data_IF_258139329345
#
_entry.id   IF_258139329345
#
_cell.length_a   1.000
_cell.length_b   1.000
_cell.length_c   1.000
_cell.angle_alpha   90.00
_cell.angle_beta   90.00
_cell.angle_gamma   90.00
#
_symmetry.space_group_name_H-M   'P 1'
#
loop_
_entity.id
_entity.type
_entity.pdbx_description
1 polymer ?
#
# COMPACT_ATOMS: atom_id res chain seq x y z
N UNK A 1 -35.51 -1.81 -35.14
CA UNK A 1 -35.43 -1.90 -33.25
C UNK A 1 -36.18 -0.93 -32.45
N UNK A 2 -37.23 -0.94 -31.28
CA UNK A 2 -37.77 -0.73 -30.73
C UNK A 2 -36.80 0.24 -30.01
N UNK A 3 -37.29 1.61 -29.77
CA UNK A 3 -36.10 1.81 -28.70
C UNK A 3 -36.18 1.46 -27.45
N UNK A 4 -37.46 0.80 -26.88
CA UNK A 4 -37.02 0.06 -25.59
C UNK A 4 -35.91 -1.30 -26.04
N UNK A 5 -36.00 -2.33 -26.83
CA UNK A 5 -35.21 -3.04 -27.46
C UNK A 5 -33.48 -2.40 -27.71
N UNK A 6 -33.57 -1.43 -28.11
CA UNK A 6 -32.08 -0.67 -27.74
C UNK A 6 -31.46 -0.38 -26.28
N UNK A 7 -32.44 0.37 -25.56
CA UNK A 7 -32.76 0.55 -24.24
C UNK A 7 -32.06 -0.78 -23.72
N UNK A 8 -32.56 -1.55 -23.56
CA UNK A 8 -32.75 -3.11 -22.65
C UNK A 8 -31.16 -3.64 -22.77
N UNK A 9 -30.20 -3.39 -24.35
CA UNK A 9 -29.48 -3.83 -24.58
C UNK A 9 -28.22 -3.16 -24.26
N UNK A 10 -28.20 -1.55 -24.22
CA UNK A 10 -27.42 -1.04 -23.14
C UNK A 10 -27.01 -1.10 -22.32
N UNK A 11 -28.33 -1.33 -20.95
CA UNK A 11 -28.51 -1.72 -19.63
C UNK A 11 -27.79 -3.14 -19.64
N UNK A 12 -28.07 -4.05 -20.23
CA UNK A 12 -27.07 -5.60 -19.92
C UNK A 12 -25.67 -4.99 -20.31
N UNK A 13 -25.09 -4.37 -21.24
CA UNK A 13 -23.93 -3.84 -21.54
C UNK A 13 -22.73 -3.35 -20.18
N UNK A 14 -23.73 -2.19 -19.84
CA UNK A 14 -23.25 -1.46 -18.66
C UNK A 14 -23.18 -2.51 -17.46
N UNK A 15 -24.04 -2.95 -17.34
CA UNK A 15 -24.52 -3.84 -16.14
C UNK A 15 -23.33 -5.28 -15.81
N UNK A 16 -23.01 -5.55 -17.41
CA UNK A 16 -21.81 -6.79 -17.69
C UNK A 16 -20.77 -5.88 -17.43
N UNK A 17 -20.51 -4.59 -18.28
CA UNK A 17 -18.65 -3.63 -17.74
C UNK A 17 -18.17 -3.82 -16.51
N UNK A 18 -20.25 -3.25 -15.43
CA UNK A 18 -19.24 -2.99 -14.34
C UNK A 18 -19.25 -4.04 -13.52
N UNK A 19 -20.18 -4.84 -13.64
CA UNK A 19 -19.93 -6.36 -12.73
C UNK A 19 -18.75 -7.30 -13.07
N UNK A 20 -18.16 -7.08 -14.18
CA UNK A 20 -17.18 -7.49 -14.72
C UNK A 20 -15.46 -6.95 -14.00
N UNK A 21 -15.75 -5.86 -13.53
CA UNK A 21 -14.90 -4.96 -12.81
C UNK A 21 -15.13 -5.80 -11.64
N UNK A 22 -16.19 -5.80 -11.09
CA UNK A 22 -16.39 -6.10 -9.51
C UNK A 22 -15.67 -7.48 -9.59
N UNK A 23 -16.14 -8.23 -10.30
CA UNK A 23 -15.92 -10.29 -10.16
C UNK A 23 -14.17 -10.06 -10.14
N UNK A 24 -13.74 -9.09 -11.17
CA UNK A 24 -12.00 -9.06 -11.36
C UNK A 24 -11.96 -8.70 -10.05
N UNK A 25 -11.80 -7.91 -9.51
CA UNK A 25 -11.40 -7.61 -7.93
C UNK A 25 -11.78 -8.34 -7.09
N UNK A 26 -12.94 -8.85 -7.27
CA UNK A 26 -12.81 -10.35 -5.75
C UNK A 26 -12.44 -11.45 -6.49
N UNK A 27 -11.84 -12.01 -7.40
CA UNK A 27 -10.88 -12.96 -7.33
C UNK A 27 -10.08 -12.73 -7.53
N UNK A 28 -9.09 -11.26 -7.72
CA UNK A 28 -8.19 -10.59 -7.12
C UNK A 28 -7.64 -10.60 -5.74
N UNK A 29 -8.82 -10.45 -4.84
CA UNK A 29 -8.58 -10.25 -3.33
C UNK A 29 -8.82 -11.95 -2.90
N UNK A 30 -9.48 -12.93 -3.88
CA UNK A 30 -9.52 -14.39 -3.10
C UNK A 30 -8.16 -14.93 -3.22
N UNK A 31 -7.32 -14.26 -4.87
CA UNK A 31 -6.21 -15.17 -4.89
C UNK A 31 -4.87 -14.85 -4.49
N UNK A 32 -4.93 -13.82 -4.37
CA UNK A 32 -3.53 -13.10 -3.96
C UNK A 32 -3.39 -13.09 -2.51
N UNK A 33 -2.43 -12.86 -2.08
CA UNK A 33 -1.93 -13.47 -0.77
C UNK A 33 -2.39 -11.73 -0.24
N UNK A 34 -2.34 -12.08 1.80
CA UNK A 34 -2.85 -10.60 1.72
C UNK A 34 -1.69 -10.61 3.17
N UNK A 35 -1.36 -9.45 3.45
CA UNK A 35 -0.48 -9.10 4.74
C UNK A 35 -0.26 -7.80 5.22
N UNK A 36 -0.65 -8.01 6.37
CA UNK A 36 -0.25 -6.85 7.20
C UNK A 36 1.08 -5.86 7.17
N UNK A 37 0.69 -5.03 7.00
CA UNK A 37 2.28 -4.27 7.02
C UNK A 37 2.10 -3.00 7.88
N UNK A 38 3.15 -2.40 8.74
CA UNK A 38 3.87 -1.17 9.09
C UNK A 38 3.81 -0.19 7.74
N UNK A 39 3.02 1.33 8.16
CA UNK A 39 3.71 2.11 7.87
C UNK A 39 4.44 2.71 8.08
N UNK A 40 5.14 3.48 6.97
CA UNK A 40 6.09 4.71 7.51
C UNK A 40 5.52 5.90 7.33
N UNK A 41 5.81 7.12 8.43
CA UNK A 41 5.28 7.90 8.35
C UNK A 41 5.30 9.39 6.93
N UNK A 42 4.29 9.50 6.01
CA UNK A 42 4.28 9.83 5.04
C UNK A 42 3.55 10.79 5.13
N UNK A 43 3.85 12.33 5.44
CA UNK A 43 2.67 13.20 4.90
C UNK A 43 2.80 14.21 4.29
N UNK A 44 2.12 13.67 3.18
CA UNK A 44 1.90 14.44 1.85
C UNK A 44 0.86 15.71 2.61
N UNK A 45 1.16 16.83 3.08
CA UNK A 45 0.32 17.59 3.66
C UNK A 45 -0.20 18.39 2.25
N UNK A 46 -0.40 18.30 1.12
CA UNK A 46 -1.06 18.53 -0.03
C UNK A 46 -2.41 19.04 -0.17
N UNK A 47 -2.40 20.43 -0.26
CA UNK A 47 -3.93 21.02 -0.41
C UNK A 47 -4.90 20.03 -1.64
N UNK A 48 -4.45 19.44 -2.28
CA UNK A 48 -5.28 18.34 -3.54
C UNK A 48 -5.56 16.92 -3.26
N UNK A 49 -5.01 16.64 -1.90
CA UNK A 49 -5.34 15.25 -1.65
C UNK A 49 -6.76 14.69 -1.08
N UNK A 50 -7.17 15.48 -1.07
CA UNK A 50 -8.64 14.82 -0.97
C UNK A 50 -8.58 14.32 0.53
N UNK A 51 -9.66 13.15 -0.19
CA UNK A 51 -9.74 11.95 1.15
C UNK A 51 -9.00 11.16 0.78
N UNK A 52 -7.90 10.69 0.79
CA UNK A 52 -7.23 9.96 0.66
C UNK A 52 -5.87 10.27 1.71
N UNK A 53 -5.78 9.29 1.99
CA UNK A 53 -4.38 8.99 3.04
C UNK A 53 -3.06 7.83 2.12
N UNK A 54 -2.33 8.51 1.80
CA UNK A 54 -0.99 7.94 1.54
C UNK A 54 -0.17 7.59 2.38
N UNK A 55 0.18 6.26 2.36
CA UNK A 55 1.49 5.65 3.03
C UNK A 55 2.28 5.26 2.42
N UNK A 56 3.62 4.75 3.20
CA UNK A 56 4.94 4.00 2.82
C UNK A 56 4.64 3.04 3.23
N UNK A 57 4.39 1.78 2.11
CA UNK A 57 4.59 0.24 3.46
C UNK A 57 5.99 -0.19 3.74
N UNK A 58 6.40 -0.23 4.65
CA UNK A 58 7.11 -1.23 5.22
C UNK A 58 7.52 -2.34 4.40
N UNK A 59 8.86 -2.95 4.43
CA UNK A 59 9.40 -4.01 3.46
C UNK A 59 10.19 -4.82 4.32
N UNK A 60 10.44 -6.10 4.17
CA UNK A 60 11.32 -7.01 4.58
C UNK A 60 12.15 -6.90 3.32
N UNK A 61 13.38 -6.07 2.80
CA UNK A 61 14.15 -5.81 1.54
C UNK A 61 15.56 -6.42 2.32
N UNK A 62 15.80 -7.31 2.46
CA UNK A 62 17.32 -7.68 3.20
C UNK A 62 17.71 -8.47 2.01
N UNK A 63 17.11 -9.13 1.16
CA UNK A 63 17.83 -9.48 -0.29
C UNK A 63 18.18 -8.52 -0.63
N UNK A 64 17.55 -7.27 -0.58
CA UNK A 64 17.97 -6.16 -1.66
C UNK A 64 19.17 -5.83 -1.57
N UNK A 65 19.41 -5.72 0.14
CA UNK A 65 20.47 -4.81 0.37
C UNK A 65 21.45 -5.39 0.82
N UNK A 66 21.45 -6.72 1.25
CA UNK A 66 22.27 -7.63 1.14
C UNK A 66 23.82 -7.53 1.79
N UNK A 67 23.95 -7.44 3.15
CA UNK A 67 24.61 -6.46 3.89
C UNK A 67 25.48 -5.40 3.47
N UNK A 68 24.68 -4.31 2.83
CA UNK A 68 25.05 -2.82 2.60
C UNK A 68 24.75 -2.19 3.35
N UNK A 69 26.09 -1.00 4.05
CA UNK A 69 26.15 -0.03 4.64
C UNK A 69 25.30 0.66 4.78
N UNK A 70 24.67 1.03 5.97
CA UNK A 70 23.24 1.69 6.48
C UNK A 70 23.65 3.06 6.44
N UNK A 71 22.66 3.49 5.28
CA UNK A 71 22.48 4.57 4.98
C UNK A 71 23.45 6.07 6.12
N UNK A 72 24.16 6.70 5.74
CA UNK A 72 24.88 7.58 6.63
C UNK A 72 24.51 8.76 7.08
N UNK A 73 22.82 8.62 6.27
CA UNK A 73 22.11 10.24 6.34
C UNK A 73 20.79 9.39 7.12
N UNK A 74 20.12 11.03 8.06
CA UNK A 74 18.77 11.04 8.19
C UNK A 74 17.59 11.69 7.43
N UNK A 75 17.90 11.66 6.54
CA UNK A 75 16.92 12.12 5.09
C UNK A 75 16.93 11.45 4.35
N UNK A 76 15.71 11.17 3.57
CA UNK A 76 15.16 10.46 2.75
C UNK A 76 15.61 11.54 1.48
N UNK A 77 17.38 11.22 1.16
CA UNK A 77 18.25 12.13 -0.11
C UNK A 77 17.08 11.52 -0.76
N UNK A 78 16.31 12.07 -2.13
CA UNK A 78 15.87 11.90 -3.66
C UNK A 78 17.00 10.85 -4.46
N UNK A 79 18.30 10.73 -3.98
CA UNK A 79 19.32 10.04 -4.09
C UNK A 79 19.85 9.03 -3.70
N UNK A 80 18.56 8.49 -2.35
CA UNK A 80 18.61 7.22 -1.80
C UNK A 80 18.71 5.93 -3.06
N UNK A 81 19.85 4.95 -2.52
CA UNK A 81 19.80 3.82 -3.74
C UNK A 81 18.02 3.00 -3.86
N UNK A 82 17.97 3.10 -4.94
CA UNK A 82 15.88 3.15 -4.72
C UNK A 82 16.95 1.61 -5.93
N UNK A 83 16.52 0.85 -5.50
CA UNK A 83 16.70 -0.53 -6.32
C UNK A 83 15.27 -1.10 -6.58
N UNK A 84 15.42 -1.61 -8.11
CA UNK A 84 14.01 -1.91 -8.66
C UNK A 84 13.77 -3.33 -8.03
N UNK A 85 12.15 -3.72 -7.53
CA UNK A 85 12.07 -5.15 -7.18
C UNK A 85 10.67 -5.67 -7.57
N UNK A 86 10.27 -6.78 -7.04
CA UNK A 86 9.35 -7.43 -7.15
C UNK A 86 8.57 -7.40 -5.86
N UNK A 87 7.20 -7.46 -5.43
CA UNK A 87 6.84 -8.13 -3.87
C UNK A 87 6.21 -9.19 -3.54
N UNK A 88 6.02 -10.11 -2.69
CA UNK A 88 5.40 -11.44 -2.71
C UNK A 88 5.09 -11.40 -1.05
N UNK A 89 4.63 -12.51 -1.12
CA UNK A 89 4.25 -12.49 0.36
C UNK A 89 5.01 -13.64 1.13
N UNK A 90 5.60 -13.45 2.23
CA UNK A 90 6.42 -14.60 2.66
C UNK A 90 6.01 -14.59 3.94
N UNK A 91 5.84 -15.95 4.85
CA UNK A 91 5.88 -15.66 6.13
C UNK A 91 4.95 -14.77 7.01
N UNK A 92 3.65 -14.33 6.02
CA UNK A 92 2.67 -13.78 6.56
C UNK A 92 3.46 -11.85 6.61
N UNK A 93 4.62 -11.63 6.07
CA UNK A 93 5.46 -10.64 6.27
C UNK A 93 5.51 -10.05 4.25
N UNK A 94 5.52 -8.43 3.95
CA UNK A 94 5.73 -8.02 3.01
C UNK A 94 6.78 -7.92 2.44
N UNK A 95 7.39 -8.83 1.44
CA UNK A 95 9.00 -8.88 1.16
C UNK A 95 9.48 -8.52 -0.27
N UNK A 96 10.09 -7.25 -0.19
CA UNK A 96 10.64 -7.03 -1.55
C UNK A 96 12.35 -7.77 -1.88
N UNK A 97 12.11 -8.45 -2.87
CA UNK A 97 12.70 -8.86 -3.61
C UNK A 97 13.87 -7.89 -4.99
N UNK A 98 14.75 -8.39 -5.07
CA UNK A 98 15.34 -7.80 -6.41
C UNK A 98 14.74 -8.19 -7.87
N UNK A 99 14.62 -7.01 -8.49
CA UNK A 99 13.72 -7.76 -9.82
C UNK A 99 14.91 -7.25 -11.23
N UNK A 100 14.79 -8.64 -12.17
CA UNK A 100 16.27 -8.60 -12.99
C UNK A 100 15.73 -7.29 -14.17
N UNK A 101 14.40 -6.97 -13.74
CA UNK A 101 13.80 -5.93 -14.73
C UNK A 101 12.98 -4.99 -14.22
N UNK A 102 13.01 -3.60 -14.91
CA UNK A 102 12.18 -2.46 -13.92
C UNK A 102 10.72 -2.90 -13.81
N UNK A 103 10.30 -2.90 -12.81
CA UNK A 103 8.55 -2.92 -12.31
C UNK A 103 7.85 -2.10 -12.54
N UNK A 104 8.48 -0.53 -11.85
CA UNK A 104 8.27 0.39 -11.56
C UNK A 104 7.65 0.69 -10.02
N UNK A 105 8.17 -0.56 -9.22
CA UNK A 105 8.13 -0.53 -7.73
C UNK A 105 9.62 -0.43 -7.05
N UNK A 106 10.11 0.58 -6.43
CA UNK A 106 11.05 0.80 -5.82
C UNK A 106 11.08 0.40 -4.51
N UNK A 107 12.39 0.27 -3.21
CA UNK A 107 12.89 -0.08 -2.50
C UNK A 107 13.65 1.00 -2.07
N UNK A 108 13.12 2.03 -0.89
CA UNK A 108 14.53 3.09 -0.28
C UNK A 108 14.82 2.96 1.27
N UNK A 109 15.57 2.94 1.61
CA UNK A 109 16.21 2.77 3.18
C UNK A 109 16.69 3.92 3.73
N UNK A 110 16.20 4.53 4.98
CA UNK A 110 16.96 5.67 5.46
C UNK A 110 17.02 5.38 7.27
N UNK A 111 17.33 6.23 7.56
CA UNK A 111 17.38 6.80 8.91
C UNK A 111 16.22 7.49 9.48
N UNK A 112 15.46 7.64 10.81
CA UNK A 112 14.98 8.37 11.49
C UNK A 112 15.12 8.96 11.94
N UNK A 113 14.64 10.32 13.16
CA UNK A 113 15.39 11.30 13.33
C UNK A 113 15.98 10.53 15.11
N UNK A 114 15.19 9.61 15.36
CA UNK A 114 15.45 8.38 16.49
C UNK A 114 16.30 7.23 16.22
N UNK A 115 17.05 7.43 15.03
CA UNK A 115 18.23 6.50 14.59
C UNK A 115 17.91 5.33 13.95
N UNK A 116 16.25 4.96 14.28
CA UNK A 116 15.61 3.84 13.68
C UNK A 116 15.96 3.83 12.16
N UNK A 117 16.27 2.58 11.82
CA UNK A 117 16.48 2.57 10.06
C UNK A 117 14.88 1.79 9.82
N UNK A 118 14.70 2.45 8.71
CA UNK A 118 13.39 2.06 8.27
C UNK A 118 13.27 2.25 6.54
N UNK A 119 12.61 0.63 6.06
CA UNK A 119 13.10 0.11 4.98
C UNK A 119 11.24 0.22 4.13
N UNK A 120 10.75 1.01 2.83
CA UNK A 120 10.04 0.75 3.18
C UNK A 120 9.96 1.26 1.26
N UNK A 121 8.49 1.13 0.86
CA UNK A 121 8.66 1.29 -0.84
C UNK A 121 8.61 3.05 -0.99
N UNK A 122 9.08 3.00 -2.12
CA UNK A 122 9.30 4.28 -2.62
C UNK A 122 7.63 4.98 -3.38
N UNK A 123 7.37 4.40 -3.96
CA UNK A 123 6.04 4.80 -4.13
C UNK A 123 4.68 4.48 -3.26
N UNK A 124 4.40 5.54 -2.51
CA UNK A 124 3.38 5.56 -1.84
C UNK A 124 2.12 4.62 -2.34
N UNK A 125 1.22 4.26 -0.84
CA UNK A 125 -0.43 3.62 -1.48
C UNK A 125 -1.35 4.11 -1.02
N UNK A 126 -2.33 4.58 -1.12
CA UNK A 126 -3.39 5.56 -1.04
C UNK A 126 -4.77 4.76 -0.65
N UNK A 127 -5.03 4.90 0.34
CA UNK A 127 -6.34 5.05 1.05
C UNK A 127 -6.93 5.48 1.29
N UNK A 128 -8.73 5.19 0.61
CA UNK A 128 -9.77 6.27 0.63
C UNK A 128 -10.09 6.15 2.22
N UNK A 129 -10.40 7.39 2.71
CA UNK A 129 -11.08 7.57 3.92
C UNK A 129 -12.65 8.39 3.70
N UNK A 130 -13.46 7.58 3.91
CA UNK A 130 -15.11 8.44 3.68
C UNK A 130 -14.98 9.38 4.51
N UNK A 131 -16.23 10.54 4.31
CA UNK A 131 -16.18 12.07 4.60
C UNK A 131 -16.29 11.95 6.23
N UNK A 132 -16.85 11.33 6.98
CA UNK A 132 -16.69 11.00 8.33
C UNK A 132 -15.57 10.48 9.40
N UNK A 133 -14.93 9.72 7.99
CA UNK A 133 -13.71 9.18 8.70
C UNK A 133 -12.54 10.41 9.39
N UNK A 134 -12.25 10.09 10.96
CA UNK A 134 -11.39 10.73 11.51
C UNK A 134 -9.63 10.52 10.77
N UNK A 135 -9.10 11.45 10.17
CA UNK A 135 -7.59 11.29 9.74
C UNK A 135 -6.45 9.99 10.45
N UNK A 136 -6.38 9.39 10.48
CA UNK A 136 -5.60 8.31 11.34
C UNK A 136 -4.17 8.42 11.27
N UNK A 137 -3.69 9.14 10.22
CA UNK A 137 -2.40 9.70 10.29
C UNK A 137 -1.67 10.66 11.46
N UNK A 138 -2.79 11.19 12.40
CA UNK A 138 -2.48 11.78 13.64
C UNK A 138 -2.20 11.02 14.31
N UNK A 139 -1.32 10.62 14.59
CA UNK A 139 -0.87 9.45 16.24
C UNK A 139 -0.73 10.08 17.55
N UNK A 140 -1.14 9.18 18.25
CA UNK A 140 -0.68 9.38 19.96
C UNK A 140 1.04 8.83 19.53
N UNK A 141 1.91 8.96 20.87
CA UNK A 141 3.26 8.64 20.83
C UNK A 141 2.74 7.08 21.07
N UNK A 142 3.47 5.79 20.65
CA UNK A 142 3.76 4.75 21.28
C UNK A 142 2.57 3.80 19.79
N UNK A 143 1.97 4.49 19.10
CA UNK A 143 1.09 4.28 18.17
C UNK A 143 1.71 3.80 16.71
N UNK A 144 1.41 2.57 16.47
CA UNK A 144 1.88 2.21 15.18
C UNK A 144 0.77 2.15 14.31
N UNK A 145 0.28 2.93 12.70
CA UNK A 145 -0.28 2.07 11.90
C UNK A 145 0.20 1.19 10.99
N UNK A 146 -0.90 0.36 10.57
CA UNK A 146 -0.48 -0.81 10.24
C UNK A 146 -2.12 -0.78 8.41
N UNK A 147 -1.69 -1.32 7.63
CA UNK A 147 -2.28 -1.24 6.59
C UNK A 147 -2.08 -2.66 6.07
N UNK A 148 -3.65 -3.26 6.00
CA UNK A 148 -3.80 -4.99 4.96
C UNK A 148 -3.51 -4.75 3.64
N UNK A 149 -3.08 -5.15 3.23
CA UNK A 149 -2.43 -4.94 1.74
C UNK A 149 -3.06 -6.91 0.80
N UNK A 150 -3.50 -7.01 -0.28
CA UNK A 150 -3.44 -7.43 -1.25
C UNK A 150 -1.61 -7.67 -2.23
N UNK A 151 -1.29 -8.51 -2.00
CA UNK A 151 0.66 -8.48 -2.83
C UNK A 151 -0.24 -9.32 -4.10
N UNK A 152 -0.57 -8.10 -5.23
CA UNK A 152 -0.43 -8.73 -6.98
C UNK A 152 0.69 -9.40 -7.32
N UNK A 153 1.10 -10.80 -8.02
CA UNK A 153 1.86 -10.92 -9.02
C UNK A 153 3.11 -9.55 -9.33
N UNK A 154 2.08 -8.62 -10.23
CA UNK A 154 2.86 -7.66 -10.61
C UNK A 154 2.16 -6.16 -10.63
N UNK A 155 2.99 -5.33 -10.52
CA UNK A 155 2.46 -3.78 -9.60
C UNK A 155 2.07 -3.46 -8.40
N UNK A 156 1.47 -2.49 -7.51
CA UNK A 156 1.34 -2.47 -6.43
C UNK A 156 0.70 -3.03 -5.93
N UNK A 157 1.10 -3.03 -4.26
CA UNK A 157 -0.03 -3.55 -3.28
C UNK A 157 -1.64 -2.83 -3.28
N UNK A 158 -2.23 -3.30 -3.20
CA UNK A 158 -3.67 -2.58 -3.13
C UNK A 158 -3.79 -2.55 -1.38
N UNK A 159 -4.38 -1.76 -1.00
CA UNK A 159 -5.09 -1.60 0.31
C UNK A 159 -6.36 -2.17 0.89
N UNK A 160 -6.93 -2.32 1.76
CA UNK A 160 -7.47 -2.94 1.98
C UNK A 160 -8.17 -2.76 3.65
N UNK A 161 -7.64 -2.55 4.41
CA UNK A 161 -8.16 -2.07 5.74
C UNK A 161 -7.09 -1.25 6.30
N UNK A 162 -7.01 -0.32 7.04
CA UNK A 162 -6.33 0.13 8.29
C UNK A 162 -6.17 -0.80 9.68
N UNK A 163 -5.36 -0.89 10.31
CA UNK A 163 -5.40 -0.86 12.10
C UNK A 163 -4.19 -0.05 12.72
N UNK A 164 -4.69 -0.13 13.96
CA UNK A 164 -3.70 0.78 14.85
C UNK A 164 -2.91 -0.61 16.23
N UNK A 165 -2.14 -0.52 15.86
CA UNK A 165 -1.19 -1.29 17.10
C UNK A 165 -0.69 -0.23 18.17
N UNK A 166 -0.65 -0.97 19.35
CA UNK A 166 -0.53 -0.18 20.50
C UNK A 166 -0.15 -0.98 21.58
N UNK A 167 1.37 -1.22 21.87
CA UNK A 167 2.21 -2.05 22.47
C UNK A 167 1.85 -3.55 21.77
N UNK A 168 1.00 -4.55 22.49
CA UNK A 168 0.65 -5.87 22.15
C UNK A 168 -0.87 -6.29 21.52
N UNK A 169 -1.62 -4.94 21.45
CA UNK A 169 -2.95 -4.76 21.63
C UNK A 169 -3.30 -4.36 19.82
N UNK A 170 -3.52 -4.92 18.84
CA UNK A 170 -4.49 -4.40 17.44
C UNK A 170 -5.71 -4.61 17.15
N UNK A 171 -5.33 -3.47 16.63
CA UNK A 171 -7.37 -3.33 16.61
C UNK A 171 -7.08 -2.31 15.16
N UNK A 172 -7.96 -3.19 14.36
CA UNK A 172 -8.52 -2.81 12.63
C UNK A 172 -9.68 -1.28 12.63
N UNK A 173 -9.50 -0.28 11.98
CA UNK A 173 -10.34 0.76 12.36
C UNK A 173 -11.09 0.77 11.55
N UNK A 174 -12.34 0.86 11.99
CA UNK A 174 -13.77 0.39 11.14
C UNK A 174 -14.13 1.74 10.62
N UNK A 175 -13.38 2.10 9.55
CA UNK A 175 -13.44 3.14 8.47
C UNK A 175 -14.72 3.28 7.72
N UNK A 176 -15.98 3.60 7.69
CA UNK A 176 -16.95 3.52 7.44
C UNK A 176 -17.42 4.94 7.03
#
# INVERSE_FOLDING_TARGET
>A
MSASRKGIILTVLQLAIVTSLAAKYAIDRARFPRVWTRTAVYDPNLPIRGRYLSVQLRVNADRVYDSAELPKGNQINFWSEQRDIYLHAENGHLVASPAPTPTGLRVTRWKTRTGEVVTALSEPVDFFLPEHAVDPSWRKAGEELWIEVTVPKKGPPRPIRLAVKRGDTFTPLEIR
#
